data_IF_042698707742
#
_entry.id   IF_042698707742
#
_cell.length_a   1.000
_cell.length_b   1.000
_cell.length_c   1.000
_cell.angle_alpha   90.00
_cell.angle_beta   90.00
_cell.angle_gamma   90.00
#
_symmetry.space_group_name_H-M   'P 1'
#
loop_
_entity.id
_entity.type
_entity.pdbx_description
1 polymer ?
#
# COMPACT_ATOMS: atom_id res chain seq x y z
N UNK A 1 -26.84 25.54 25.87
CA UNK A 1 -25.97 24.20 25.23
C UNK A 1 -24.76 24.27 25.35
N UNK A 2 -24.35 22.56 24.98
CA UNK A 2 -22.91 22.18 25.48
C UNK A 2 -22.82 21.68 23.43
N UNK A 3 -21.68 22.20 23.16
CA UNK A 3 -21.34 21.86 22.11
C UNK A 3 -20.40 20.57 21.94
N UNK A 4 -21.18 19.66 21.01
CA UNK A 4 -20.39 17.88 21.54
C UNK A 4 -19.25 18.21 20.69
N UNK A 5 -18.00 17.88 21.48
CA UNK A 5 -16.70 17.42 21.37
C UNK A 5 -16.72 16.55 19.60
N UNK A 6 -16.37 16.96 18.70
CA UNK A 6 -16.07 15.66 17.52
C UNK A 6 -15.29 14.89 18.11
N UNK A 7 -14.88 13.36 18.08
CA UNK A 7 -13.91 12.66 18.19
C UNK A 7 -12.78 12.88 17.42
N UNK A 8 -11.30 13.22 17.61
CA UNK A 8 -10.65 13.62 16.68
C UNK A 8 -10.34 11.86 16.23
N UNK A 9 -10.02 12.05 14.70
CA UNK A 9 -9.42 11.28 14.13
C UNK A 9 -8.62 9.99 14.33
N UNK A 10 -9.13 8.70 14.82
CA UNK A 10 -8.25 7.55 15.47
C UNK A 10 -7.77 6.96 13.69
N UNK A 11 -6.56 7.43 14.29
CA UNK A 11 -5.69 6.94 12.96
C UNK A 11 -4.88 6.03 13.74
N UNK A 12 -5.84 4.76 12.89
CA UNK A 12 -5.91 2.88 13.11
C UNK A 12 -4.96 2.63 12.85
N UNK A 13 -3.66 2.46 13.46
CA UNK A 13 -2.78 2.27 13.11
C UNK A 13 -2.13 1.04 11.86
N UNK A 14 -1.41 1.34 10.62
CA UNK A 14 -1.85 1.06 9.72
C UNK A 14 -1.41 -0.60 10.04
N UNK A 15 -1.89 -2.11 9.79
CA UNK A 15 -1.40 -3.44 10.18
C UNK A 15 -0.45 -3.35 8.74
N UNK A 16 1.22 -3.77 8.87
CA UNK A 16 1.78 -3.49 8.14
C UNK A 16 2.06 -4.98 7.42
N UNK A 17 2.08 -4.36 5.92
CA UNK A 17 1.72 -5.39 5.28
C UNK A 17 2.85 -6.65 5.11
N UNK A 18 2.59 -8.14 4.34
CA UNK A 18 3.51 -9.49 4.95
C UNK A 18 5.13 -8.98 4.16
N UNK A 19 5.29 -8.68 3.38
CA UNK A 19 6.46 -8.02 2.70
C UNK A 19 7.36 -7.24 2.98
N UNK A 20 7.00 -6.11 3.57
CA UNK A 20 7.35 -5.30 4.80
C UNK A 20 8.01 -5.80 5.45
N UNK A 21 7.30 -6.89 6.72
CA UNK A 21 7.39 -7.16 7.57
C UNK A 21 8.31 -8.34 7.18
N UNK A 22 8.71 -9.15 6.21
CA UNK A 22 9.45 -9.67 5.68
C UNK A 22 11.14 -9.28 5.44
N UNK A 23 11.03 -7.95 4.83
CA UNK A 23 12.01 -7.52 3.86
C UNK A 23 12.41 -6.61 5.35
N UNK A 24 12.17 -6.08 6.15
CA UNK A 24 12.62 -6.06 7.84
C UNK A 24 12.96 -6.88 8.64
N UNK A 25 13.27 -8.08 8.30
CA UNK A 25 13.35 -9.48 9.10
C UNK A 25 14.79 -9.59 8.32
N UNK A 26 14.61 -9.90 7.48
CA UNK A 26 15.63 -10.25 6.11
C UNK A 26 17.42 -9.10 6.23
N UNK A 27 16.43 -7.72 6.36
CA UNK A 27 17.59 -6.89 6.75
C UNK A 27 18.38 -7.04 8.02
N UNK A 28 17.32 -7.54 9.15
CA UNK A 28 17.71 -7.82 10.38
C UNK A 28 18.45 -8.69 10.65
N UNK A 29 18.16 -9.62 9.55
CA UNK A 29 18.87 -11.18 9.58
C UNK A 29 20.43 -10.79 9.13
N UNK A 30 20.41 -10.71 7.68
CA UNK A 30 21.79 -10.00 7.05
C UNK A 30 22.54 -9.21 7.85
N UNK A 31 21.96 -8.11 9.08
CA UNK A 31 23.46 -7.47 10.15
C UNK A 31 23.06 -8.59 10.70
N UNK A 32 22.92 -9.51 11.23
CA UNK A 32 22.93 -10.64 12.48
C UNK A 32 24.48 -11.55 12.02
N UNK A 33 24.18 -12.10 10.32
CA UNK A 33 24.61 -12.83 9.76
C UNK A 33 26.16 -12.15 9.63
N UNK A 34 26.50 -10.73 9.26
CA UNK A 34 27.70 -10.20 8.77
C UNK A 34 28.15 -10.17 9.97
N UNK A 35 27.84 -9.67 11.25
CA UNK A 35 28.33 -10.17 12.75
C UNK A 35 28.56 -11.46 12.73
N UNK A 36 27.80 -12.47 12.90
CA UNK A 36 28.70 -14.03 13.27
C UNK A 36 29.29 -14.44 11.70
N UNK A 37 29.54 -14.26 10.93
CA UNK A 37 30.72 -14.06 9.94
C UNK A 37 32.33 -13.17 10.61
N UNK A 38 32.13 -12.14 10.63
CA UNK A 38 33.20 -11.59 11.51
C UNK A 38 33.55 -12.41 12.97
N UNK A 39 32.53 -12.17 13.74
CA UNK A 39 32.83 -13.46 14.85
C UNK A 39 33.57 -14.81 14.54
N UNK A 40 33.17 -15.15 13.52
CA UNK A 40 33.48 -16.55 13.11
C UNK A 40 35.05 -16.29 12.45
N UNK A 41 35.50 -15.72 11.83
CA UNK A 41 36.53 -15.26 11.18
C UNK A 41 37.48 -14.71 12.46
N UNK A 42 37.22 -13.98 13.39
CA UNK A 42 38.17 -13.51 14.32
C UNK A 42 38.20 -15.04 15.31
N UNK A 43 37.26 -15.93 15.40
CA UNK A 43 37.61 -17.09 16.42
C UNK A 43 38.54 -18.23 15.55
N UNK A 44 38.41 -17.98 14.17
CA UNK A 44 39.45 -18.50 13.30
C UNK A 44 40.67 -18.21 13.43
N UNK A 45 40.89 -16.77 13.35
CA UNK A 45 42.30 -16.16 13.12
C UNK A 45 43.25 -16.21 15.51
N UNK A 46 41.97 -16.75 15.93
CA UNK A 46 42.23 -17.09 17.58
C UNK A 46 42.63 -18.70 17.57
N UNK A 47 42.12 -19.14 16.91
CA UNK A 47 42.20 -20.72 17.06
C UNK A 47 43.46 -21.08 16.07
N UNK A 48 43.65 -20.15 14.98
CA UNK A 48 45.43 -20.62 14.15
C UNK A 48 46.42 -20.19 14.69
N UNK A 49 46.38 -18.78 15.61
CA UNK A 49 47.28 -18.34 16.58
C UNK A 49 47.87 -18.87 17.91
N UNK A 50 46.92 -19.66 18.54
CA UNK A 50 46.61 -20.54 19.75
C UNK A 50 46.88 -21.93 19.96
N UNK A 51 46.33 -22.56 18.87
CA UNK A 51 46.24 -23.64 18.92
C UNK A 51 44.89 -24.72 19.45
N UNK A 52 44.09 -23.40 20.07
CA UNK A 52 42.74 -23.84 21.18
C UNK A 52 41.77 -23.14 20.67
N UNK A 53 40.47 -24.18 21.21
CA UNK A 53 39.55 -23.50 20.08
C UNK A 53 39.08 -23.04 21.20
N UNK A 54 38.81 -23.07 22.45
CA UNK A 54 37.93 -22.74 23.36
C UNK A 54 37.54 -21.01 23.51
N UNK A 55 38.69 -19.83 23.11
CA UNK A 55 38.95 -18.71 23.48
C UNK A 55 37.94 -18.39 22.37
N UNK A 56 38.39 -18.68 20.54
CA UNK A 56 37.14 -18.34 19.54
C UNK A 56 35.59 -19.01 20.09
N UNK A 57 35.07 -20.15 20.17
CA UNK A 57 33.83 -20.65 20.99
C UNK A 57 33.66 -19.62 21.85
N UNK A 58 34.32 -19.38 22.83
CA UNK A 58 34.05 -18.36 24.12
C UNK A 58 33.90 -17.15 22.97
N UNK A 59 34.28 -16.41 22.32
CA UNK A 59 33.64 -15.04 21.48
C UNK A 59 32.35 -15.42 20.43
N UNK A 60 32.36 -16.45 20.08
CA UNK A 60 31.08 -17.01 19.11
C UNK A 60 29.67 -16.87 19.75
N UNK A 61 30.12 -17.38 21.13
CA UNK A 61 28.68 -17.65 22.49
C UNK A 61 28.47 -16.27 22.80
N UNK A 62 29.71 -15.73 22.79
CA UNK A 62 29.28 -13.87 23.55
C UNK A 62 28.24 -13.33 22.89
N UNK A 63 29.07 -13.05 21.57
CA UNK A 63 28.42 -12.41 20.13
C UNK A 63 26.70 -12.73 19.89
N UNK A 64 26.98 -14.05 19.84
CA UNK A 64 25.73 -14.29 19.51
C UNK A 64 24.36 -13.90 20.89
N UNK A 65 25.38 -14.54 22.03
CA UNK A 65 24.42 -13.80 23.22
C UNK A 65 24.19 -12.41 23.28
N UNK A 66 25.35 -11.56 23.03
CA UNK A 66 25.37 -10.13 22.86
C UNK A 66 24.16 -9.27 21.54
N UNK A 67 23.84 -10.28 20.17
CA UNK A 67 23.58 -9.71 19.48
C UNK A 67 21.68 -10.26 19.58
N UNK A 68 21.65 -11.16 19.95
CA UNK A 68 20.30 -11.73 20.87
C UNK A 68 19.49 -10.69 22.11
N UNK A 69 20.25 -9.85 22.82
CA UNK A 69 20.11 -9.29 23.92
C UNK A 69 19.86 -8.18 23.86
N UNK A 70 20.96 -7.17 22.96
CA UNK A 70 20.46 -6.49 22.11
C UNK A 70 18.84 -6.12 21.40
N UNK A 71 18.86 -7.18 20.51
CA UNK A 71 17.50 -6.94 19.35
C UNK A 71 16.46 -7.30 20.30
N UNK A 72 16.25 -8.04 21.91
CA UNK A 72 15.54 -8.09 22.52
C UNK A 72 15.24 -6.66 23.50
N UNK A 73 16.07 -6.09 23.62
CA UNK A 73 16.29 -4.72 24.31
C UNK A 73 15.54 -3.72 23.47
N UNK A 74 15.85 -3.84 21.97
CA UNK A 74 15.17 -2.86 21.12
C UNK A 74 14.11 -3.15 20.70
N UNK A 75 13.85 -4.18 20.62
CA UNK A 75 12.27 -4.66 20.61
C UNK A 75 11.35 -4.22 21.64
N UNK A 76 11.98 -4.45 22.56
CA UNK A 76 11.26 -4.24 23.96
C UNK A 76 10.82 -3.04 24.68
N UNK A 77 11.63 -2.37 24.31
CA UNK A 77 12.10 -0.58 25.17
C UNK A 77 11.52 0.24 23.86
N UNK A 78 11.34 0.20 22.45
CA UNK A 78 11.31 0.86 20.87
C UNK A 78 10.22 0.15 20.41
N UNK A 79 10.25 -1.14 20.02
CA UNK A 79 9.70 -1.69 18.81
C UNK A 79 10.41 -1.70 17.81
N UNK A 80 11.63 -1.27 17.96
CA UNK A 80 12.56 -0.98 16.41
C UNK A 80 13.59 -1.49 16.48
N UNK A 81 13.92 -2.19 15.61
CA UNK A 81 15.15 -2.83 15.17
C UNK A 81 16.07 -2.13 13.84
N UNK A 82 16.62 -2.39 13.40
CA UNK A 82 17.63 -2.16 12.57
C UNK A 82 16.73 -1.94 10.71
N UNK A 83 16.36 -3.21 10.74
CA UNK A 83 15.64 -3.00 9.21
C UNK A 83 14.01 -2.89 9.83
N UNK A 84 13.61 -3.02 10.96
CA UNK A 84 12.26 -2.15 10.90
C UNK A 84 11.87 -0.93 10.81
N UNK A 85 13.65 0.28 11.47
CA UNK A 85 13.44 1.47 11.03
C UNK A 85 13.87 1.62 9.81
N UNK A 86 14.54 1.01 8.73
CA UNK A 86 14.65 1.21 7.31
C UNK A 86 13.27 0.91 6.73
N UNK A 87 12.52 0.10 7.08
CA UNK A 87 11.10 0.80 6.91
C UNK A 87 9.75 0.67 7.31
N UNK A 88 10.21 1.85 8.44
CA UNK A 88 9.42 2.82 9.19
C UNK A 88 8.13 1.77 9.67
N UNK A 89 8.97 0.99 10.16
CA UNK A 89 7.69 0.03 11.08
C UNK A 89 8.07 -0.25 12.77
N UNK A 90 6.70 -0.49 13.50
CA UNK A 90 6.94 -1.20 15.56
C UNK A 90 6.82 -1.91 15.09
N UNK A 91 7.08 -2.56 16.37
CA UNK A 91 6.82 -3.19 17.22
C UNK A 91 5.86 -2.81 18.66
N UNK A 92 4.44 -3.07 18.69
CA UNK A 92 3.62 -2.15 19.24
C UNK A 92 2.57 -3.69 20.32
N UNK A 93 2.26 -3.32 21.67
CA UNK A 93 2.03 -4.52 22.81
C UNK A 93 0.63 -4.36 21.98
N UNK A 94 -0.09 -5.57 21.89
CA UNK A 94 -1.93 -5.73 21.06
C UNK A 94 -2.11 -4.74 21.75
N UNK A 95 -2.19 -4.99 23.39
CA UNK A 95 -3.28 -4.16 24.15
C UNK A 95 -3.15 -1.98 24.04
N UNK A 96 -2.52 -1.97 23.01
CA UNK A 96 -2.13 -0.69 23.19
C UNK A 96 -2.91 0.08 22.10
N UNK A 97 -4.28 0.73 22.13
CA UNK A 97 -5.25 1.71 21.79
C UNK A 97 -3.80 2.61 20.41
N UNK A 98 -4.31 3.47 19.78
CA UNK A 98 -4.08 4.18 18.93
C UNK A 98 -2.45 5.02 19.19
N UNK A 99 -2.20 5.56 20.48
CA UNK A 99 -0.90 5.67 20.62
C UNK A 99 0.34 4.71 20.81
N UNK A 100 0.32 3.27 20.56
CA UNK A 100 1.59 2.06 20.19
C UNK A 100 2.55 1.66 21.50
N UNK A 101 1.41 1.54 22.54
CA UNK A 101 2.84 1.29 23.54
C UNK A 101 4.35 0.40 23.64
N UNK A 102 5.34 0.87 23.49
CA UNK A 102 6.43 -0.68 23.44
C UNK A 102 6.09 -1.83 24.31
N UNK A 103 6.02 -3.00 23.57
CA UNK A 103 5.87 -3.95 24.20
C UNK A 103 6.30 -4.45 25.60
N UNK A 104 7.85 -4.16 25.89
CA UNK A 104 8.30 -3.86 27.15
C UNK A 104 9.20 -5.41 27.37
N UNK A 105 10.60 -5.28 27.60
CA UNK A 105 11.24 -6.28 27.51
C UNK A 105 11.09 -7.73 27.93
N UNK A 106 10.28 -8.08 28.90
CA UNK A 106 10.21 -9.60 29.06
C UNK A 106 8.86 -10.31 27.99
N UNK A 107 7.87 -9.22 27.68
CA UNK A 107 7.14 -9.97 26.43
C UNK A 107 8.15 -10.10 25.30
N UNK A 108 9.18 -8.99 25.00
CA UNK A 108 9.76 -9.10 24.00
C UNK A 108 10.95 -10.31 23.90
N UNK A 109 11.36 -10.57 25.11
CA UNK A 109 12.06 -11.95 25.61
C UNK A 109 11.37 -13.29 24.94
N UNK A 110 10.35 -13.20 25.31
CA UNK A 110 9.13 -14.25 24.84
C UNK A 110 9.13 -14.50 23.55
N UNK A 111 9.06 -13.36 22.76
CA UNK A 111 8.90 -13.37 21.48
C UNK A 111 10.17 -13.84 20.33
N UNK A 112 11.50 -13.38 21.20
CA UNK A 112 13.18 -13.32 20.92
C UNK A 112 13.33 -15.12 21.09
N UNK A 113 12.72 -15.78 22.48
CA UNK A 113 13.37 -17.20 22.31
C UNK A 113 12.26 -18.06 21.79
N UNK A 114 11.28 -17.65 21.34
CA UNK A 114 10.67 -18.71 20.60
C UNK A 114 10.66 -18.11 19.03
N UNK A 115 11.45 -17.56 18.78
CA UNK A 115 12.36 -17.02 17.40
C UNK A 115 13.49 -18.08 17.28
N UNK A 116 14.21 -17.64 18.52
CA UNK A 116 15.78 -17.98 18.47
C UNK A 116 15.60 -20.01 18.39
N UNK A 117 14.17 -20.70 19.17
CA UNK A 117 14.39 -21.59 18.99
C UNK A 117 13.82 -22.67 17.43
N UNK A 118 12.88 -21.82 16.91
CA UNK A 118 12.18 -22.07 15.55
C UNK A 118 13.50 -21.89 14.49
N UNK A 119 14.39 -21.39 15.19
CA UNK A 119 15.50 -20.79 13.68
C UNK A 119 17.20 -21.00 14.38
N UNK A 120 16.60 -22.06 15.17
CA UNK A 120 18.31 -22.96 15.37
C UNK A 120 17.79 -24.87 14.12
N UNK A 121 16.83 -25.08 14.24
CA UNK A 121 17.37 -25.69 13.21
C UNK A 121 17.03 -25.55 11.87
N UNK A 122 16.91 -24.56 11.02
CA UNK A 122 16.87 -23.98 9.92
C UNK A 122 17.84 -23.15 9.72
N UNK A 123 18.88 -23.19 10.65
CA UNK A 123 20.27 -22.42 9.99
C UNK A 123 19.81 -20.52 9.92
N UNK A 124 19.00 -20.65 10.65
CA UNK A 124 18.83 -19.08 10.36
C UNK A 124 17.61 -18.80 9.45
N UNK A 125 17.43 -19.90 8.75
CA UNK A 125 16.38 -19.61 7.25
C UNK A 125 14.89 -19.79 7.85
N UNK A 126 14.68 -19.17 9.08
CA UNK A 126 13.38 -19.02 9.65
C UNK A 126 12.74 -18.26 8.27
N UNK A 127 13.01 -17.73 7.17
CA UNK A 127 11.80 -17.15 6.39
C UNK A 127 10.74 -18.29 5.77
N UNK A 128 10.88 -20.02 5.31
CA UNK A 128 10.11 -20.49 5.49
C UNK A 128 9.22 -20.55 6.67
N UNK A 129 9.47 -20.75 7.87
CA UNK A 129 8.68 -21.03 9.04
C UNK A 129 7.73 -20.03 9.54
N UNK A 130 8.14 -18.32 9.00
CA UNK A 130 7.51 -17.23 9.29
C UNK A 130 6.36 -17.40 8.35
N UNK A 131 6.61 -17.51 6.63
CA UNK A 131 5.59 -17.30 6.11
C UNK A 131 5.23 -18.47 5.88
N UNK A 132 4.91 -19.60 6.52
CA UNK A 132 3.95 -20.49 6.62
C UNK A 132 3.17 -20.03 7.89
N UNK A 133 3.78 -19.87 9.41
CA UNK A 133 3.12 -19.69 10.24
C UNK A 133 2.05 -18.00 10.40
N UNK A 134 2.39 -17.16 9.51
CA UNK A 134 1.82 -15.89 8.90
C UNK A 134 0.43 -16.14 7.93
N UNK A 135 0.57 -17.34 7.20
CA UNK A 135 -0.58 -17.95 6.45
C UNK A 135 -1.48 -18.85 7.29
N UNK A 136 -1.52 -18.49 8.23
CA UNK A 136 -2.76 -19.49 8.82
C UNK A 136 -3.43 -18.24 10.15
N UNK A 137 -3.30 -17.22 10.15
CA UNK A 137 -4.08 -16.11 10.75
C UNK A 137 -5.08 -15.43 10.21
N UNK A 138 -6.34 -16.66 10.71
CA UNK A 138 -7.50 -16.61 10.81
C UNK A 138 -8.09 -15.00 11.17
N UNK A 139 -7.82 -14.72 12.12
CA UNK A 139 -8.24 -12.96 12.30
C UNK A 139 -8.36 -12.16 11.51
N UNK A 140 -7.38 -11.64 10.71
CA UNK A 140 -7.17 -10.61 10.28
C UNK A 140 -6.37 -9.93 9.93
N UNK A 141 -5.67 -9.90 11.45
CA UNK A 141 -4.21 -8.86 12.21
C UNK A 141 -2.95 -9.17 11.60
N UNK A 142 -2.95 -10.43 10.95
CA UNK A 142 -1.71 -11.02 10.19
C UNK A 142 -0.85 -10.99 11.20
N UNK A 143 -0.97 -11.75 12.18
CA UNK A 143 -0.04 -12.02 13.64
C UNK A 143 0.50 -13.67 13.71
N UNK A 144 1.91 -13.91 13.72
CA UNK A 144 2.15 -14.83 13.64
C UNK A 144 2.00 -15.22 14.95
N UNK A 145 2.19 -16.55 15.45
CA UNK A 145 2.49 -17.42 16.56
C UNK A 145 3.16 -16.64 17.74
N UNK A 146 4.73 -16.51 17.43
CA UNK A 146 5.71 -15.92 18.33
C UNK A 146 5.29 -14.14 18.79
N UNK A 147 4.10 -13.20 17.65
CA UNK A 147 3.76 -12.36 17.74
C UNK A 147 2.17 -12.38 18.94
N UNK A 148 1.32 -13.65 18.79
CA UNK A 148 0.25 -13.85 19.35
C UNK A 148 0.54 -14.20 20.76
N UNK A 149 1.49 -14.91 21.06
CA UNK A 149 2.09 -15.58 22.68
C UNK A 149 2.75 -14.53 23.03
N UNK A 150 3.42 -13.30 22.85
CA UNK A 150 3.59 -12.05 23.45
C UNK A 150 3.01 -11.00 23.32
N UNK A 151 2.20 -10.90 22.67
CA UNK A 151 0.98 -10.12 22.86
C UNK A 151 1.71 -8.98 21.99
N UNK A 152 1.67 -9.01 20.53
CA UNK A 152 2.89 -8.02 19.95
C UNK A 152 1.90 -8.04 18.37
N UNK A 153 1.70 -6.57 18.07
CA UNK A 153 1.47 -6.28 16.57
C UNK A 153 2.67 -5.43 15.82
N UNK A 154 2.80 -5.79 14.67
CA UNK A 154 3.65 -4.83 13.81
C UNK A 154 2.90 -3.88 13.01
N UNK A 155 3.05 -2.14 13.67
CA UNK A 155 2.28 -1.24 12.72
C UNK A 155 3.30 -0.58 12.02
N UNK A 156 2.54 -0.12 10.64
CA UNK A 156 3.33 0.86 9.95
C UNK A 156 3.26 2.30 10.41
N UNK A 157 4.38 3.08 10.89
CA UNK A 157 4.95 4.53 11.46
C UNK A 157 4.94 5.89 10.29
N UNK A 158 5.20 5.18 9.40
CA UNK A 158 4.95 6.13 8.34
C UNK A 158 3.51 7.33 8.20
N UNK A 159 3.75 8.38 7.93
CA UNK A 159 2.58 9.21 7.61
C UNK A 159 1.84 7.78 6.34
N UNK A 160 0.55 8.13 6.32
CA UNK A 160 0.18 7.68 5.45
C UNK A 160 0.32 8.57 3.84
N UNK A 161 1.04 8.02 2.96
CA UNK A 161 1.09 8.81 1.68
C UNK A 161 -0.09 9.69 1.44
N UNK A 162 0.49 11.13 1.56
CA UNK A 162 -0.80 11.92 1.06
C UNK A 162 -0.61 11.66 -0.35
N UNK A 163 -1.17 10.27 -0.78
CA UNK A 163 -1.67 10.76 -2.46
C UNK A 163 -2.47 12.02 -2.69
N UNK A 164 -1.68 13.11 -3.10
CA UNK A 164 -2.03 13.67 -3.31
C UNK A 164 -2.90 13.47 -4.38
N UNK A 165 -4.52 13.42 -4.64
CA UNK A 165 -5.62 13.67 -5.46
C UNK A 165 -4.63 14.57 -6.35
N UNK A 166 -4.46 14.05 -7.44
CA UNK A 166 -4.65 14.87 -8.64
C UNK A 166 -5.91 15.70 -8.62
N UNK A 167 -5.35 16.81 -8.39
CA UNK A 167 -6.37 17.83 -7.86
C UNK A 167 -7.70 17.55 -9.23
N UNK A 168 -8.68 17.06 -9.00
CA UNK A 168 -9.61 16.84 -10.04
C UNK A 168 -10.04 17.89 -10.86
N UNK A 169 -9.17 18.80 -11.32
CA UNK A 169 -9.20 19.63 -12.42
C UNK A 169 -10.55 19.92 -12.65
N UNK A 170 -11.52 20.92 -12.08
CA UNK A 170 -12.70 20.95 -12.53
C UNK A 170 -13.20 20.60 -13.67
N UNK A 171 -13.76 19.50 -14.04
CA UNK A 171 -13.84 18.56 -16.08
C UNK A 171 -14.09 20.35 -16.58
N UNK A 172 -13.43 20.82 -17.45
CA UNK A 172 -13.68 21.86 -18.50
C UNK A 172 -15.01 21.57 -19.12
N UNK A 173 -16.16 22.57 -19.20
CA UNK A 173 -17.57 22.45 -18.87
C UNK A 173 -17.31 22.66 -20.46
N UNK A 174 -17.59 21.48 -21.06
CA UNK A 174 -17.86 21.53 -22.84
C UNK A 174 -18.38 22.60 -23.21
N UNK A 175 -18.43 23.45 -23.39
CA UNK A 175 -19.02 25.08 -24.17
C UNK A 175 -18.93 24.19 -25.74
N UNK A 176 -19.70 23.81 -26.17
CA UNK A 176 -19.28 23.09 -27.69
C UNK A 176 -19.77 24.73 -28.43
N UNK A 177 -18.44 25.63 -28.95
CA UNK A 177 -18.26 26.41 -29.87
C UNK A 177 -17.95 25.58 -31.46
N UNK A 178 -19.01 25.39 -32.02
CA UNK A 178 -19.03 24.56 -33.36
C UNK A 178 -18.41 25.08 -34.33
N UNK A 179 -17.67 26.18 -34.08
CA UNK A 179 -16.98 26.97 -35.33
C UNK A 179 -15.75 26.19 -35.90
N UNK A 180 -14.53 25.50 -34.85
CA UNK A 180 -13.17 25.07 -34.90
C UNK A 180 -13.36 23.55 -35.82
N UNK A 181 -14.31 22.81 -36.09
CA UNK A 181 -14.29 21.76 -36.56
C UNK A 181 -13.81 21.82 -38.37
N UNK A 182 -13.01 22.87 -38.78
CA UNK A 182 -12.35 22.82 -40.57
C UNK A 182 -11.12 24.36 -40.01
N UNK A 183 -10.43 23.16 -40.15
CA UNK A 183 -8.86 23.64 -40.00
C UNK A 183 -7.38 22.64 -39.34
N UNK A 184 -7.49 21.44 -39.96
CA UNK A 184 -6.63 20.74 -39.63
C UNK A 184 -6.78 19.19 -40.56
N UNK A 185 -6.40 19.10 -42.03
CA UNK A 185 -6.02 17.98 -42.61
C UNK A 185 -5.38 18.52 -43.84
N UNK A 186 -4.48 17.53 -44.67
CA UNK A 186 -3.04 18.03 -45.13
C UNK A 186 -1.83 18.99 -44.11
N UNK A 187 -0.55 18.60 -44.55
CA UNK A 187 0.23 17.75 -45.95
C UNK A 187 1.25 16.85 -45.17
N UNK A 188 1.99 16.32 -46.08
CA UNK A 188 3.20 15.27 -45.88
C UNK A 188 4.38 15.40 -45.94
N UNK A 189 4.92 14.64 -45.49
CA UNK A 189 6.67 14.38 -45.41
C UNK A 189 7.32 14.10 -47.20
N UNK A 190 8.58 14.47 -47.11
CA UNK A 190 9.77 13.91 -46.71
C UNK A 190 10.79 14.73 -46.69
N UNK A 191 12.05 13.86 -46.40
CA UNK A 191 13.35 14.36 -46.23
C UNK A 191 14.42 14.05 -47.85
N UNK A 192 15.71 13.60 -47.79
CA UNK A 192 16.92 13.89 -46.77
C UNK A 192 17.97 14.81 -47.62
N UNK A 193 19.07 15.12 -46.30
CA UNK A 193 20.67 15.30 -47.17
C UNK A 193 21.04 16.90 -46.84
N UNK A 194 22.17 17.06 -46.69
CA UNK A 194 23.54 16.97 -46.52
C UNK A 194 24.71 17.91 -45.80
N UNK A 195 26.03 16.68 -45.64
CA UNK A 195 27.03 17.29 -44.93
C UNK A 195 28.33 17.05 -45.14
N UNK A 196 28.76 18.16 -45.05
CA UNK A 196 30.75 17.77 -44.77
C UNK A 196 31.10 18.82 -43.36
N UNK A 197 31.87 18.33 -42.39
CA UNK A 197 33.14 17.78 -42.11
C UNK A 197 34.16 18.41 -41.64
N UNK A 198 34.50 17.92 -40.61
CA UNK A 198 36.26 19.34 -39.58
C UNK A 198 36.96 18.71 -40.38
N UNK A 199 38.22 19.69 -39.85
CA UNK A 199 39.18 18.64 -38.66
C UNK A 199 40.67 19.72 -37.96
N UNK A 200 40.30 19.22 -36.60
CA UNK A 200 41.87 19.27 -35.88
C UNK A 200 42.91 20.22 -35.84
N UNK A 201 43.16 20.77 -34.52
CA UNK A 201 44.07 20.77 -33.29
C UNK A 201 45.19 21.56 -33.92
N UNK A 202 46.85 21.33 -32.55
CA UNK A 202 46.83 21.23 -31.65
C UNK A 202 47.92 22.27 -30.86
N UNK A 203 48.37 22.17 -29.25
CA UNK A 203 49.76 22.60 -29.18
C UNK A 203 49.74 23.82 -28.30
N UNK A 204 50.57 25.20 -27.65
CA UNK A 204 51.45 24.77 -26.67
C UNK A 204 51.10 25.40 -25.37
N UNK A 205 51.60 25.17 -24.35
CA UNK A 205 52.78 24.40 -23.12
C UNK A 205 53.86 25.58 -22.26
N UNK A 206 53.93 25.16 -21.09
CA UNK A 206 54.52 25.34 -19.76
C UNK A 206 54.08 26.68 -18.97
N UNK A 207 53.84 26.63 -17.69
CA UNK A 207 54.18 25.76 -16.71
C UNK A 207 55.18 27.10 -15.66
N UNK A 208 55.16 27.12 -14.64
CA UNK A 208 55.50 27.89 -13.64
C UNK A 208 54.62 27.81 -12.13
N UNK A 209 55.35 26.69 -10.99
CA UNK A 209 56.19 26.91 -9.99
C UNK A 209 55.04 27.36 -8.70
N UNK A 210 54.33 27.00 -8.01
CA UNK A 210 55.24 26.66 -6.24
C UNK A 210 55.27 27.74 -5.71
N UNK A 211 54.54 27.92 -4.54
CA UNK A 211 54.67 26.55 -3.20
C UNK A 211 53.56 27.41 -2.24
N UNK A 212 53.43 26.73 -1.21
CA UNK A 212 53.03 26.78 0.41
C UNK A 212 51.72 27.47 0.58
N UNK A 213 51.06 27.30 2.02
CA UNK A 213 51.45 25.85 3.17
C UNK A 213 50.12 26.17 3.71
N UNK A 214 49.54 24.52 4.42
CA UNK A 214 48.79 24.52 5.69
C UNK A 214 49.08 24.93 6.96
N UNK A 215 48.02 25.80 7.60
CA UNK A 215 47.61 24.67 8.21
C UNK A 215 46.08 24.85 8.95
N UNK A 216 45.44 24.26 9.47
CA UNK A 216 44.57 24.18 10.56
C UNK A 216 43.68 25.32 10.76
N UNK A 217 42.45 24.97 10.49
CA UNK A 217 41.28 25.68 11.61
C UNK A 217 40.17 24.37 11.58
N UNK A 218 39.67 24.99 13.06
CA UNK A 218 38.83 24.13 14.13
C UNK A 218 37.46 24.19 13.80
N UNK A 219 36.69 23.09 14.05
CA UNK A 219 34.96 23.53 13.33
C UNK A 219 34.50 24.24 14.37
N UNK A 220 33.92 24.98 14.16
CA UNK A 220 32.96 26.23 14.68
C UNK A 220 31.86 25.18 15.04
N UNK A 221 31.23 25.15 16.33
CA UNK A 221 29.91 24.75 16.76
C UNK A 221 28.51 25.05 15.97
N UNK A 222 28.00 24.24 15.60
CA UNK A 222 26.18 24.61 15.18
C UNK A 222 25.42 25.15 16.04
N UNK A 223 25.14 26.43 16.11
CA UNK A 223 23.99 26.89 17.21
C UNK A 223 22.54 26.02 16.78
N UNK A 224 22.35 25.81 17.98
CA UNK A 224 20.80 24.71 17.74
C UNK A 224 19.64 26.16 17.77
N UNK A 225 19.32 26.07 16.31
CA UNK A 225 18.14 26.90 16.44
C UNK A 225 16.53 26.14 17.10
N UNK A 226 16.11 26.93 17.79
CA UNK A 226 15.29 26.64 18.93
C UNK A 226 14.14 26.82 17.98
N UNK A 227 12.88 26.25 18.62
CA UNK A 227 11.61 26.15 17.59
C UNK A 227 10.85 28.04 18.02
N UNK A 228 10.40 28.57 16.41
CA UNK A 228 9.86 29.77 16.43
C UNK A 228 8.75 30.01 17.84
N UNK A 229 8.11 30.43 18.61
CA UNK A 229 7.54 30.52 19.47
C UNK A 229 6.17 31.41 18.48
N UNK A 230 4.73 30.93 18.99
CA UNK A 230 3.48 31.39 18.25
C UNK A 230 3.25 33.01 18.53
N UNK A 231 3.23 33.93 17.46
CA UNK A 231 2.36 34.85 17.49
C UNK A 231 0.92 35.00 17.75
N UNK A 232 0.31 35.35 18.62
CA UNK A 232 -0.67 35.79 19.10
C UNK A 232 -1.41 37.13 17.73
N UNK A 233 -3.03 36.96 16.93
CA UNK A 233 -3.31 37.86 16.27
C UNK A 233 -4.00 38.57 17.39
N UNK A 234 -4.23 39.61 16.86
CA UNK A 234 -4.86 40.98 17.86
C UNK A 234 -6.05 41.47 17.37
N UNK A 235 -7.00 41.99 17.80
CA UNK A 235 -8.76 41.69 17.67
C UNK A 235 -9.51 42.16 16.19
N UNK A 236 -10.09 41.81 15.88
CA UNK A 236 -11.34 42.12 14.71
C UNK A 236 -11.97 43.82 14.95
N UNK A 237 -11.95 44.80 13.68
CA UNK A 237 -12.86 45.89 14.13
C UNK A 237 -14.51 45.42 12.98
N UNK A 238 -15.54 45.60 13.57
CA UNK A 238 -16.78 45.54 13.63
C UNK A 238 -16.93 45.81 12.49
N UNK A 239 -18.05 44.93 11.51
CA UNK A 239 -18.76 45.44 10.35
C UNK A 239 -19.68 46.47 10.28
N UNK A 240 -20.42 46.90 9.55
CA UNK A 240 -21.38 47.79 9.10
C UNK A 240 -22.47 46.95 9.12
N UNK A 241 -23.85 47.45 9.37
CA UNK A 241 -25.25 47.15 9.56
C UNK A 241 -25.73 46.90 7.84
N UNK A 242 -26.45 45.58 7.67
CA UNK A 242 -27.17 45.84 6.74
C UNK A 242 -28.52 46.24 6.25
N UNK A 243 -28.88 47.23 5.22
CA UNK A 243 -30.16 48.12 5.08
C UNK A 243 -31.53 47.34 4.88
N UNK A 244 -32.75 47.38 5.40
CA UNK A 244 -33.79 46.50 5.33
C UNK A 244 -34.13 46.33 4.43
N UNK A 245 -35.27 45.61 3.93
CA UNK A 245 -36.21 44.93 3.18
C UNK A 245 -37.13 45.70 2.70
N UNK A 246 -37.82 46.09 1.44
CA UNK A 246 -38.84 46.76 1.81
C UNK A 246 -40.65 46.05 1.34
N UNK A 247 -41.61 46.87 1.88
CA UNK A 247 -42.54 46.51 2.73
C UNK A 247 -43.74 44.86 1.59
N UNK A 248 -44.31 44.35 1.57
CA UNK A 248 -45.26 43.87 0.93
C UNK A 248 -46.99 44.65 0.97
N UNK A 249 -47.39 44.57 0.00
CA UNK A 249 -49.17 44.96 0.38
C UNK A 249 -49.36 44.33 -1.44
N UNK A 250 -49.86 43.35 -1.78
CA UNK A 250 -51.62 42.77 -1.35
C UNK A 250 -51.92 43.51 -2.84
N UNK A 251 -52.28 42.66 -4.12
CA UNK A 251 -53.67 43.10 -4.94
C UNK A 251 -54.05 41.99 -5.78
N UNK A 252 -55.40 41.82 -5.27
CA UNK A 252 -56.39 41.17 -5.86
C UNK A 252 -56.48 39.66 -6.19
N UNK A 253 -57.70 38.89 -5.75
CA UNK A 253 -58.28 37.46 -5.68
C UNK A 253 -58.20 37.04 -7.53
N UNK A 254 -57.87 35.99 -8.05
CA UNK A 254 -58.02 35.60 -8.94
C UNK A 254 -58.88 34.50 -9.04
N UNK A 255 -60.32 34.00 -9.42
CA UNK A 255 -60.87 32.89 -8.67
C UNK A 255 -60.45 31.50 -9.65
N UNK A 256 -60.26 30.59 -8.89
CA UNK A 256 -59.83 29.26 -9.05
C UNK A 256 -60.88 28.67 -10.00
N UNK A 257 -60.11 27.85 -11.32
CA UNK A 257 -60.61 27.08 -12.20
C UNK A 257 -60.48 25.46 -11.50
N UNK A 258 -60.92 24.30 -11.12
CA UNK A 258 -60.23 23.09 -10.98
C UNK A 258 -59.69 22.19 -12.44
N UNK A 259 -58.29 22.14 -12.32
CA UNK A 259 -57.63 21.49 -13.29
C UNK A 259 -57.65 20.28 -13.48
N UNK A 260 -57.89 19.09 -13.86
CA UNK A 260 -58.38 17.19 -14.27
C UNK A 260 -56.89 16.94 -13.01
N UNK A 261 -57.21 16.05 -12.60
CA UNK A 261 -56.28 14.88 -11.70
C UNK A 261 -55.13 14.75 -12.53
N UNK A 262 -53.78 14.45 -12.71
CA UNK A 262 -52.65 14.38 -13.14
C UNK A 262 -53.02 12.89 -13.37
N UNK A 263 -52.02 12.30 -14.61
CA UNK A 263 -52.46 11.19 -15.03
C UNK A 263 -51.77 10.20 -14.09
N UNK A 264 -51.56 8.82 -13.78
CA UNK A 264 -50.98 8.16 -13.20
C UNK A 264 -49.73 8.02 -13.24
N UNK A 265 -48.56 8.59 -12.56
CA UNK A 265 -47.42 8.19 -12.89
C UNK A 265 -47.02 6.37 -13.08
N UNK A 266 -46.31 6.30 -14.07
CA UNK A 266 -45.93 4.92 -13.99
C UNK A 266 -44.97 4.78 -13.14
N UNK A 267 -45.25 3.24 -12.34
CA UNK A 267 -44.60 3.10 -11.31
C UNK A 267 -43.33 2.36 -11.74
N UNK A 268 -42.53 2.63 -10.90
CA UNK A 268 -40.87 2.37 -11.48
C UNK A 268 -40.74 0.93 -11.65
N UNK A 269 -40.90 1.21 -12.90
CA UNK A 269 -40.62 0.07 -14.13
C UNK A 269 -39.22 -1.00 -13.63
N UNK A 270 -39.06 -1.91 -13.10
CA UNK A 270 -37.98 -2.39 -12.27
C UNK A 270 -37.45 -2.23 -13.31
N UNK A 271 -35.88 -1.41 -13.38
CA UNK A 271 -34.92 -1.58 -14.04
C UNK A 271 -34.24 -2.99 -14.49
N UNK A 272 -34.45 -3.16 -15.88
CA UNK A 272 -34.36 -4.64 -16.36
C UNK A 272 -32.98 -4.80 -15.99
N UNK A 273 -32.98 -5.98 -14.87
CA UNK A 273 -31.80 -6.57 -14.16
C UNK A 273 -30.74 -7.34 -15.46
N UNK A 274 -29.58 -6.42 -15.52
CA UNK A 274 -28.48 -6.64 -16.26
C UNK A 274 -27.88 -8.01 -15.97
N UNK A 275 -28.11 -9.02 -16.97
CA UNK A 275 -27.65 -10.43 -16.54
C UNK A 275 -26.09 -10.07 -17.25
N UNK A 276 -25.31 -10.84 -16.74
CA UNK A 276 -24.06 -10.32 -17.22
C UNK A 276 -23.10 -12.41 -17.45
N UNK A 277 -23.29 -12.66 -18.52
CA UNK A 277 -22.32 -13.76 -18.38
C UNK A 277 -21.06 -13.22 -18.31
N UNK A 278 -20.31 -14.52 -17.91
CA UNK A 278 -18.88 -14.22 -17.27
C UNK A 278 -18.20 -15.85 -18.73
N UNK A 279 -17.21 -15.74 -19.15
CA UNK A 279 -17.07 -16.62 -20.38
C UNK A 279 -15.34 -17.13 -19.91
N UNK A 280 -14.69 -18.25 -19.24
CA UNK A 280 -13.29 -18.42 -19.10
C UNK A 280 -12.29 -18.79 -19.85
N UNK A 281 -11.06 -18.90 -20.49
CA UNK A 281 -10.18 -19.18 -21.24
C UNK A 281 -10.10 -20.58 -21.49
N UNK A 282 -10.75 -21.12 -20.41
CA UNK A 282 -11.00 -22.41 -20.32
C UNK A 282 -12.62 -23.05 -21.28
N UNK A 283 -13.16 -22.24 -21.52
CA UNK A 283 -14.56 -22.26 -22.35
C UNK A 283 -15.66 -22.46 -21.40
N UNK A 284 -15.68 -22.41 -20.02
CA UNK A 284 -16.43 -22.49 -18.79
C UNK A 284 -17.27 -20.99 -18.99
N UNK A 285 -18.78 -21.04 -18.99
CA UNK A 285 -19.62 -19.81 -19.06
C UNK A 285 -20.27 -20.24 -18.40
N UNK A 286 -21.02 -18.98 -17.16
CA UNK A 286 -22.49 -18.85 -16.99
C UNK A 286 -22.37 -17.56 -16.92
N UNK A 287 -23.90 -17.22 -16.15
CA UNK A 287 -24.38 -16.25 -15.88
C UNK A 287 -24.02 -15.75 -14.14
N UNK A 288 -24.16 -14.68 -13.78
CA UNK A 288 -23.30 -13.99 -12.52
C UNK A 288 -25.38 -13.62 -11.73
N UNK A 289 -25.44 -14.82 -11.28
CA UNK A 289 -26.58 -14.68 -10.36
C UNK A 289 -26.44 -14.08 -8.77
N UNK A 290 -25.09 -14.28 -8.16
CA UNK A 290 -24.59 -13.89 -7.25
C UNK A 290 -23.48 -13.87 -6.87
N UNK A 291 -22.66 -13.69 -5.93
CA UNK A 291 -21.42 -13.44 -5.73
C UNK A 291 -20.99 -15.01 -6.15
N UNK A 292 -19.59 -14.55 -6.50
CA UNK A 292 -18.61 -15.92 -7.85
C UNK A 292 -17.75 -16.07 -7.32
N UNK A 293 -16.89 -17.04 -7.08
CA UNK A 293 -15.29 -16.52 -6.32
C UNK A 293 -14.54 -17.55 -7.44
N UNK A 294 -13.52 -17.20 -7.55
CA UNK A 294 -12.31 -17.81 -8.90
C UNK A 294 -10.86 -18.04 -8.24
N UNK A 295 -10.35 -19.24 -8.63
CA UNK A 295 -8.92 -19.46 -8.05
C UNK A 295 -8.72 -20.92 -8.51
N UNK A 296 -7.26 -21.53 -7.90
CA UNK A 296 -7.02 -22.77 -8.25
C UNK A 296 -7.80 -24.05 -7.33
N UNK A 297 -8.40 -23.61 -6.10
CA UNK A 297 -9.32 -24.08 -5.52
C UNK A 297 -9.73 -23.36 -4.49
N UNK A 298 -11.16 -22.70 -4.65
CA UNK A 298 -11.73 -21.23 -4.04
C UNK A 298 -12.59 -22.06 -3.17
N UNK A 299 -11.83 -21.62 -2.01
CA UNK A 299 -13.10 -21.74 -0.67
C UNK A 299 -13.47 -20.32 -0.32
N UNK A 300 -14.46 -20.36 -0.09
CA UNK A 300 -15.78 -18.91 1.13
C UNK A 300 -14.87 -18.98 2.41
N UNK A 301 -15.47 -17.47 2.43
CA UNK A 301 -15.13 -17.57 4.55
C UNK A 301 -16.24 -17.98 4.77
N UNK A 302 -16.32 -18.71 6.27
CA UNK A 302 -17.38 -18.99 7.18
C UNK A 302 -18.51 -17.61 6.92
N UNK A 303 -19.98 -17.98 6.55
CA UNK A 303 -20.34 -16.80 6.61
C UNK A 303 -21.01 -16.08 4.93
N UNK A 304 -19.94 -16.83 4.45
CA UNK A 304 -20.21 -16.30 2.89
C UNK A 304 -21.16 -17.20 1.63
N UNK A 305 -22.27 -16.19 1.56
CA UNK A 305 -23.21 -17.57 0.44
C UNK A 305 -22.47 -17.18 -0.84
N UNK A 306 -22.20 -17.99 -1.68
CA UNK A 306 -21.73 -18.28 -2.86
C UNK A 306 -22.39 -19.27 -3.95
N UNK A 307 -22.53 -18.42 -4.90
CA UNK A 307 -23.46 -18.98 -5.91
C UNK A 307 -22.67 -19.65 -6.39
N UNK A 308 -21.67 -19.07 -7.08
CA UNK A 308 -20.55 -19.87 -7.78
C UNK A 308 -19.36 -20.38 -8.00
N UNK A 309 -18.56 -21.53 -8.02
CA UNK A 309 -17.38 -21.30 -7.50
C UNK A 309 -16.51 -22.40 -8.84
N UNK A 310 -15.36 -21.42 -9.18
CA UNK A 310 -14.72 -21.20 -10.50
C UNK A 310 -13.43 -22.06 -10.29
N UNK A 311 -13.43 -22.93 -10.44
CA UNK A 311 -11.88 -23.52 -9.81
C UNK A 311 -11.14 -23.89 -11.53
N UNK A 312 -10.11 -22.61 -11.62
CA UNK A 312 -9.30 -23.05 -12.33
C UNK A 312 -7.99 -23.66 -12.46
N UNK A 313 -7.57 -24.43 -13.03
CA UNK A 313 -6.07 -24.91 -13.40
C UNK A 313 -5.17 -23.99 -13.60
N UNK A 314 -4.35 -23.92 -12.91
CA UNK A 314 -2.95 -22.93 -13.15
C UNK A 314 -1.78 -23.55 -14.04
N UNK A 315 -0.91 -23.52 -14.82
CA UNK A 315 0.21 -23.87 -15.51
C UNK A 315 1.62 -23.87 -14.50
N UNK A 316 1.32 -22.62 -14.05
CA UNK A 316 2.62 -21.97 -13.91
C UNK A 316 2.66 -21.52 -12.02
N UNK A 317 1.30 -22.11 -11.21
CA UNK A 317 0.94 -22.02 -10.32
C UNK A 317 0.65 -20.14 -9.51
N UNK A 318 0.27 -19.79 -11.00
CA UNK A 318 -0.34 -17.71 -10.42
C UNK A 318 -1.72 -17.51 -10.02
N UNK A 319 -2.25 -18.84 -10.21
CA UNK A 319 -3.49 -18.57 -9.52
C UNK A 319 -3.47 -18.69 -7.98
N UNK A 320 -3.77 -18.27 -6.75
CA UNK A 320 -3.84 -18.31 -5.70
C UNK A 320 -5.82 -19.21 -5.56
N UNK A 321 -5.60 -19.76 -4.01
CA UNK A 321 -6.93 -20.81 -3.57
C UNK A 321 -7.76 -19.88 -4.21
N UNK A 322 -8.53 -19.14 -3.56
CA UNK A 322 -9.57 -18.24 -3.98
C UNK A 322 -8.83 -16.21 -4.47
N UNK A 323 -8.70 -16.41 -5.79
CA UNK A 323 -7.86 -15.19 -6.30
C UNK A 323 -8.92 -13.68 -6.49
N UNK A 324 -10.04 -13.94 -6.53
CA UNK A 324 -10.72 -12.94 -6.96
C UNK A 324 -12.57 -13.38 -6.75
N UNK A 325 -13.07 -12.33 -6.99
CA UNK A 325 -14.42 -12.56 -7.08
C UNK A 325 -15.01 -11.61 -7.38
N UNK A 326 -16.21 -11.99 -8.00
CA UNK A 326 -17.31 -11.21 -8.79
C UNK A 326 -18.59 -11.30 -8.19
N UNK A 327 -19.51 -10.62 -8.47
CA UNK A 327 -21.08 -10.33 -7.98
C UNK A 327 -21.28 -8.82 -9.23
N UNK A 328 -22.82 -9.21 -8.91
CA UNK A 328 -23.65 -7.90 -9.29
C UNK A 328 -23.90 -6.61 -7.91
N UNK A 329 -23.67 -5.20 -8.19
CA UNK A 329 -24.11 -4.43 -7.42
C UNK A 329 -25.80 -4.22 -7.38
N UNK A 330 -25.89 -3.36 -6.48
CA UNK A 330 -27.38 -3.13 -6.57
C UNK A 330 -27.79 -2.41 -7.85
N UNK A 331 -27.12 -1.50 -8.18
CA UNK A 331 -27.21 -0.94 -9.58
C UNK A 331 -27.56 -1.38 -10.73
N UNK A 332 -27.38 -2.77 -10.40
CA UNK A 332 -26.90 -3.72 -11.77
C UNK A 332 -25.65 -3.83 -12.45
N UNK A 333 -24.72 -3.40 -11.71
CA UNK A 333 -23.21 -3.11 -12.31
C UNK A 333 -22.36 -4.74 -12.04
N UNK A 334 -21.93 -5.45 -12.95
CA UNK A 334 -20.58 -6.34 -12.52
C UNK A 334 -19.87 -5.42 -12.15
N UNK A 335 -19.22 -6.12 -10.44
CA UNK A 335 -18.04 -5.88 -10.10
C UNK A 335 -17.12 -6.99 -9.91
N UNK A 336 -15.78 -6.77 -10.13
CA UNK A 336 -14.66 -7.34 -9.70
C UNK A 336 -13.85 -6.97 -8.65
N UNK A 337 -13.62 -7.89 -7.66
CA UNK A 337 -12.41 -7.39 -6.35
C UNK A 337 -11.82 -8.13 -6.33
N UNK A 338 -10.50 -8.30 -6.16
CA UNK A 338 -9.31 -9.31 -5.71
C UNK A 338 -8.90 -9.03 -4.63
N UNK A 339 -9.14 -10.64 -4.15
CA UNK A 339 -8.95 -10.96 -2.47
C UNK A 339 -7.90 -11.06 -2.16
N UNK A 340 -6.75 -10.53 -2.51
CA UNK A 340 -5.78 -10.32 -2.22
C UNK A 340 -4.86 -11.69 -2.81
N UNK A 341 -4.75 -11.70 -3.55
CA UNK A 341 -4.08 -12.69 -4.86
C UNK A 341 -2.16 -12.13 -4.62
N UNK A 342 -1.58 -13.28 -4.99
CA UNK A 342 0.20 -13.30 -5.20
C UNK A 342 0.04 -12.24 -5.94
N UNK A 343 -0.44 -12.32 -7.38
CA UNK A 343 0.25 -11.81 -8.74
C UNK A 343 -0.53 -10.64 -9.26
N UNK A 344 -1.88 -10.66 -8.03
CA UNK A 344 -2.67 -9.36 -8.68
C UNK A 344 -4.11 -9.96 -9.85
N UNK A 345 -5.17 -9.02 -9.79
CA UNK A 345 -5.77 -9.32 -11.34
C UNK A 345 -5.51 -7.71 -11.68
N UNK A 346 -5.51 -8.20 -12.94
CA UNK A 346 -5.51 -6.92 -14.30
C UNK A 346 -6.95 -7.14 -15.31
N UNK A 347 -7.23 -5.68 -14.85
CA UNK A 347 -8.27 -5.41 -15.87
C UNK A 347 -7.92 -4.73 -17.13
N UNK A 348 -8.48 -5.46 -18.32
CA UNK A 348 -7.94 -5.08 -19.57
C UNK A 348 -9.64 -4.49 -20.48
N UNK A 349 -9.59 -2.96 -20.52
CA UNK A 349 -10.61 -2.54 -21.29
C UNK A 349 -10.27 -1.62 -22.55
N UNK A 350 -10.97 -2.00 -23.89
CA UNK A 350 -10.38 -1.74 -25.12
C UNK A 350 -8.94 -1.81 -25.15
N UNK A 351 -8.09 -2.74 -24.75
CA UNK A 351 -6.42 -2.86 -24.94
C UNK A 351 -5.44 -2.42 -23.54
N UNK A 352 -6.25 -1.59 -23.14
CA UNK A 352 -5.37 -0.70 -21.94
C UNK A 352 -5.28 -1.75 -20.77
N UNK A 353 -4.54 -1.98 -20.22
CA UNK A 353 -4.53 -3.06 -18.82
C UNK A 353 -4.62 -1.99 -17.70
N UNK A 354 -5.42 -2.47 -17.06
CA UNK A 354 -4.96 -1.74 -15.43
C UNK A 354 -4.99 -2.86 -14.35
N UNK A 355 -4.18 -2.83 -13.78
CA UNK A 355 -4.13 -3.24 -12.00
C UNK A 355 -4.89 -3.06 -11.23
N UNK A 356 -5.56 -4.08 -10.83
CA UNK A 356 -6.85 -3.91 -9.48
C UNK A 356 -5.97 -3.81 -8.14
N UNK A 357 -6.52 -2.87 -7.77
CA UNK A 357 -5.79 -2.81 -6.18
C UNK A 357 -6.49 -3.49 -5.26
N UNK A 358 -5.66 -4.55 -4.50
CA UNK A 358 -6.06 -5.37 -3.74
C UNK A 358 -7.10 -5.41 -2.70
N UNK A 359 -8.21 -5.66 -2.46
CA UNK A 359 -9.43 -5.57 -1.68
C UNK A 359 -10.52 -4.13 -1.84
N UNK A 360 -9.95 -3.73 -3.51
CA UNK A 360 -10.69 -2.41 -3.70
C UNK A 360 -11.99 -3.78 -5.20
N UNK A 361 -13.08 -2.79 -5.22
CA UNK A 361 -14.02 -3.29 -6.00
C UNK A 361 -13.93 -2.83 -7.54
N UNK A 362 -13.83 -2.85 -8.37
CA UNK A 362 -13.75 -2.36 -9.65
C UNK A 362 -15.05 -2.65 -10.76
N UNK A 363 -15.65 -1.60 -10.85
CA UNK A 363 -16.92 -1.88 -12.35
C UNK A 363 -16.29 -2.19 -13.77
N UNK A 364 -16.76 -3.27 -14.11
CA UNK A 364 -16.76 -4.14 -15.00
C UNK A 364 -18.05 -3.22 -16.32
N UNK A 365 -17.26 -3.05 -17.44
CA UNK A 365 -18.44 -2.91 -18.71
C UNK A 365 -18.47 -3.95 -19.46
N UNK A 366 -19.28 -3.99 -20.41
CA UNK A 366 -19.52 -5.00 -21.78
C UNK A 366 -18.49 -5.01 -22.81
N UNK A 367 -17.79 -6.26 -22.47
CA UNK A 367 -16.69 -6.54 -23.42
C UNK A 367 -15.37 -6.38 -22.85
N UNK A 368 -15.15 -6.22 -21.73
CA UNK A 368 -14.03 -6.30 -20.66
C UNK A 368 -13.24 -7.77 -20.58
N UNK A 369 -12.32 -7.46 -20.35
CA UNK A 369 -11.60 -8.75 -19.74
C UNK A 369 -10.84 -8.73 -18.91
N UNK A 370 -10.72 -9.29 -18.13
CA UNK A 370 -9.86 -9.73 -16.58
C UNK A 370 -8.82 -10.67 -16.95
N UNK A 371 -7.56 -10.75 -16.49
CA UNK A 371 -6.48 -11.22 -16.41
C UNK A 371 -6.46 -11.80 -15.39
N UNK A 372 -6.24 -13.14 -14.17
CA UNK A 372 -6.27 -13.46 -12.99
C UNK A 372 -4.81 -14.43 -13.40
N UNK A 373 -3.68 -14.17 -13.15
CA UNK A 373 -2.09 -14.82 -13.15
C UNK A 373 -2.29 -15.06 -14.51
N UNK A 374 -1.97 -16.28 -14.67
CA UNK A 374 -1.65 -17.05 -16.50
C UNK A 374 -3.05 -17.01 -17.06
N UNK A 375 -4.60 -17.03 -16.25
CA UNK A 375 -5.94 -17.09 -16.89
C UNK A 375 -6.31 -15.93 -17.33
N UNK A 376 -7.97 -15.65 -18.09
CA UNK A 376 -8.02 -14.84 -18.49
C UNK A 376 -9.89 -15.29 -18.63
N UNK A 377 -11.19 -14.05 -18.46
CA UNK A 377 -12.10 -14.19 -17.97
C UNK A 377 -12.83 -12.73 -18.86
N UNK A 378 -13.37 -13.29 -20.03
CA UNK A 378 -14.36 -12.63 -21.13
C UNK A 378 -15.75 -12.12 -20.26
N UNK A 379 -15.62 -10.70 -20.17
CA UNK A 379 -17.13 -10.43 -19.84
C UNK A 379 -18.31 -9.88 -20.61
N UNK A 380 -19.39 -10.56 -20.97
CA UNK A 380 -20.47 -10.00 -22.00
C UNK A 380 -21.72 -9.53 -20.87
N UNK A 381 -22.80 -8.15 -21.40
CA UNK A 381 -23.85 -7.84 -20.77
C UNK A 381 -24.87 -8.31 -21.17
N UNK A 382 -25.96 -9.62 -21.02
CA UNK A 382 -26.94 -9.70 -21.57
C UNK A 382 -27.88 -9.06 -21.51
N UNK A 383 -28.76 -8.05 -22.64
CA UNK A 383 -29.86 -7.67 -22.45
C UNK A 383 -31.44 -8.02 -21.88
#
# INVERSE_FOLDING_TARGET
>A
MSVAGLPAPTVEAAIAEPDRRFYAFAIDRVIAWAIFAAAGFAAWLIFFRNDNPLPGVGLIVSVVLAVWLVGTVLTGSGGKTPGKMALGLRVVSDDSGAAGRPIGVGKAFVRQALLGLCTIPTLGIGTATFAWVAAMDDRGRRQGWHDRRAGSVVVDVRPPAVVEAEEEAPAPRRIVNLTTMRLKQAEATPEPAERPQTPAAPTQSAAQAEAQAAPTLVPAPIARQAPPAPVPPTPTPPAPPAPPAPPVASAAQAVAQPAPPPPPVPAPQPAATARWRVTFDTGQSFVVEGLAIVGRGPEPRPGEEVAHRVALSSSDMSLSKTHAQFQIAADGTLVVMDRGSTNGTTLIRQGAARALGARRPAALVDGDKVKFGDRTMDVVREA
#
